data_IF_309406053696
#
_entry.id   IF_309406053696
#
_cell.length_a   1.000
_cell.length_b   1.000
_cell.length_c   1.000
_cell.angle_alpha   90.00
_cell.angle_beta   90.00
_cell.angle_gamma   90.00
#
_symmetry.space_group_name_H-M   'P 1'
#
loop_
_entity.id
_entity.type
_entity.pdbx_description
1 polymer ?
#
# COMPACT_ATOMS: atom_id res chain seq x y z
N UNK A 1 -10.65 3.02 19.96
CA UNK A 1 -10.69 4.11 18.56
C UNK A 1 -11.22 3.71 17.28
N UNK A 2 -12.03 4.85 16.76
CA UNK A 2 -13.07 4.51 15.81
C UNK A 2 -11.96 4.38 14.09
N UNK A 3 -11.65 3.14 13.85
CA UNK A 3 -11.19 3.07 12.67
C UNK A 3 -12.05 4.35 11.32
N UNK A 4 -10.66 5.31 11.05
CA UNK A 4 -11.47 5.87 10.27
C UNK A 4 -11.39 5.43 8.83
N UNK A 5 -12.52 5.90 8.03
CA UNK A 5 -12.89 5.11 6.73
C UNK A 5 -11.68 5.75 5.58
N UNK A 6 -11.86 5.44 4.60
CA UNK A 6 -10.93 5.99 3.59
C UNK A 6 -10.92 7.43 3.00
N UNK A 7 -12.24 7.74 2.61
CA UNK A 7 -13.05 8.76 2.57
C UNK A 7 -12.38 10.05 3.81
N UNK A 8 -12.55 9.94 5.11
CA UNK A 8 -12.10 10.63 6.02
C UNK A 8 -10.59 10.94 6.22
N UNK A 9 -9.67 9.50 5.97
CA UNK A 9 -8.18 9.49 6.01
C UNK A 9 -7.83 10.49 4.73
N UNK A 10 -9.05 10.80 3.61
CA UNK A 10 -7.83 11.40 1.74
C UNK A 10 -9.24 12.60 1.95
N UNK A 11 -9.59 12.86 2.91
CA UNK A 11 -10.80 13.98 2.76
C UNK A 11 -10.51 15.37 1.73
N UNK A 12 -8.77 15.85 2.08
CA UNK A 12 -8.35 16.81 1.13
C UNK A 12 -7.17 16.54 0.07
N UNK A 13 -7.58 15.40 -0.09
CA UNK A 13 -6.76 14.80 -1.88
C UNK A 13 -7.48 15.16 -2.74
N UNK A 14 -7.23 15.54 -4.11
CA UNK A 14 -7.76 15.98 -5.38
C UNK A 14 -8.73 13.78 -5.68
N UNK A 15 -9.77 14.00 -6.12
CA UNK A 15 -10.59 12.67 -6.41
C UNK A 15 -9.78 12.06 -7.41
N UNK A 16 -9.37 12.98 -8.75
CA UNK A 16 -8.28 12.28 -9.36
C UNK A 16 -7.32 11.20 -9.07
N UNK A 17 -7.00 11.71 -7.59
CA UNK A 17 -5.70 10.64 -7.37
C UNK A 17 -6.41 9.71 -6.00
N UNK A 18 -7.39 9.94 -5.56
CA UNK A 18 -8.34 8.84 -5.19
C UNK A 18 -8.31 7.73 -5.70
N UNK A 19 -9.27 8.30 -7.20
CA UNK A 19 -9.32 6.95 -7.53
C UNK A 19 -8.13 6.37 -8.62
N UNK A 20 -6.92 6.87 -8.63
CA UNK A 20 -5.97 6.57 -8.79
C UNK A 20 -5.15 5.47 -7.86
N UNK A 21 -5.34 5.68 -6.38
CA UNK A 21 -4.63 5.21 -5.60
C UNK A 21 -5.44 3.73 -5.34
N UNK A 22 -7.17 3.75 -5.95
CA UNK A 22 -8.00 2.93 -5.34
C UNK A 22 -7.59 1.55 -5.98
N UNK A 23 -7.43 2.36 -7.35
CA UNK A 23 -7.15 1.44 -8.48
C UNK A 23 -5.66 0.80 -8.10
N UNK A 24 -4.71 1.23 -7.72
CA UNK A 24 -3.82 0.98 -7.50
C UNK A 24 -3.62 -0.27 -6.45
N UNK A 25 -4.57 0.06 -5.65
CA UNK A 25 -4.56 -1.11 -4.47
C UNK A 25 -5.83 -2.35 -5.06
N UNK A 26 -6.34 -2.27 -5.53
CA UNK A 26 -7.21 -3.05 -6.02
C UNK A 26 -6.95 -3.96 -6.74
N UNK A 27 -5.74 -3.52 -8.12
CA UNK A 27 -4.38 -4.25 -9.19
C UNK A 27 -3.47 -5.02 -8.19
N UNK A 28 -3.03 -4.32 -7.22
CA UNK A 28 -1.69 -4.53 -6.75
C UNK A 28 -2.37 -5.34 -5.25
N UNK A 29 -2.78 -6.63 -4.99
CA UNK A 29 -2.82 -7.03 -4.27
C UNK A 29 -1.49 -7.30 -3.12
N UNK A 30 -1.69 -7.52 -1.50
CA UNK A 30 -0.57 -7.88 -0.85
C UNK A 30 -0.41 -9.34 -1.11
N UNK A 31 0.90 -9.57 -0.93
CA UNK A 31 1.64 -10.57 -0.72
C UNK A 31 2.30 -11.04 0.73
N UNK A 32 1.87 -12.11 0.92
CA UNK A 32 2.63 -12.70 2.44
C UNK A 32 3.97 -13.62 2.26
N UNK A 33 4.90 -12.92 3.34
CA UNK A 33 5.98 -14.37 3.17
C UNK A 33 6.12 -14.41 4.16
N UNK A 34 6.25 -15.72 4.95
CA UNK A 34 6.97 -16.08 6.61
C UNK A 34 8.45 -16.26 5.96
N UNK A 35 8.86 -15.60 6.55
CA UNK A 35 10.69 -15.75 7.25
C UNK A 35 10.80 -15.54 8.90
N UNK A 36 11.59 -16.58 9.32
CA UNK A 36 12.47 -16.28 10.60
C UNK A 36 11.56 -15.74 11.73
N UNK A 37 10.33 -16.40 11.56
CA UNK A 37 8.88 -15.83 12.67
C UNK A 37 8.70 -14.98 12.31
N UNK A 38 8.64 -14.00 11.55
CA UNK A 38 7.88 -12.77 11.39
C UNK A 38 6.97 -13.10 9.54
N UNK A 39 6.09 -12.65 9.48
CA UNK A 39 4.95 -12.47 8.32
C UNK A 39 5.35 -11.17 7.65
N UNK A 40 5.99 -11.05 6.71
CA UNK A 40 5.89 -10.03 5.84
C UNK A 40 4.92 -9.62 4.76
N UNK A 41 4.08 -8.60 4.96
CA UNK A 41 2.81 -8.14 3.79
C UNK A 41 3.61 -7.08 3.10
N UNK A 42 3.94 -7.29 1.45
CA UNK A 42 4.75 -6.03 0.96
C UNK A 42 3.74 -6.55 -1.01
N UNK A 43 3.62 -5.33 -1.25
CA UNK A 43 3.41 -5.17 -2.89
C UNK A 43 4.72 -6.08 -3.91
N UNK A 44 4.76 -6.39 -4.69
CA UNK A 44 5.58 -6.65 -5.80
C UNK A 44 4.45 -6.52 -7.58
N UNK A 45 5.74 -5.15 -7.74
CA UNK A 45 5.22 -4.80 -9.05
C UNK A 45 5.91 -3.99 -9.69
N UNK A 46 6.00 -3.71 -11.06
CA UNK A 46 6.44 -3.26 -11.78
C UNK A 46 7.72 -4.72 -12.99
N UNK A 47 8.59 -3.93 -13.33
CA UNK A 47 9.96 -4.76 -14.63
C UNK A 47 10.95 -3.80 -14.33
N UNK A 48 12.45 -4.78 -14.47
CA UNK A 48 13.50 -4.16 -14.68
C UNK A 48 14.34 -4.99 -14.21
N UNK A 49 15.83 -4.56 -14.58
CA UNK A 49 16.99 -5.12 -13.97
C UNK A 49 17.16 -5.32 -12.74
N UNK A 50 16.67 -3.83 -11.98
CA UNK A 50 17.17 -3.62 -10.26
C UNK A 50 16.10 -3.52 -9.68
N UNK A 51 15.73 -4.49 -8.68
CA UNK A 51 14.57 -3.76 -7.76
C UNK A 51 14.83 -2.59 -6.84
N UNK A 52 13.46 -1.83 -6.72
CA UNK A 52 13.56 -0.70 -5.79
C UNK A 52 12.91 -1.12 -4.88
N UNK A 53 13.10 -0.73 -3.64
CA UNK A 53 12.46 -1.38 -2.18
C UNK A 53 12.12 0.30 -1.78
N UNK A 54 10.94 0.15 -1.64
CA UNK A 54 9.62 1.15 -0.85
C UNK A 54 9.55 0.76 0.53
N UNK A 55 10.36 0.69 1.54
CA UNK A 55 9.70 0.67 3.07
C UNK A 55 9.28 1.94 3.34
N UNK A 56 7.67 1.59 3.79
CA UNK A 56 6.91 2.86 4.39
C UNK A 56 7.47 3.26 5.66
N UNK A 57 7.33 4.34 6.13
CA UNK A 57 7.52 5.32 7.54
C UNK A 57 6.51 5.54 8.49
N UNK A 58 5.76 5.17 8.95
CA UNK A 58 5.12 5.53 9.90
C UNK A 58 4.67 4.20 10.84
N UNK A 59 3.85 5.77 12.35
CA UNK A 59 3.51 4.11 13.03
C UNK A 59 2.49 3.44 12.67
N UNK A 60 2.27 2.31 13.17
CA UNK A 60 1.20 1.63 12.66
C UNK A 60 -0.29 2.07 14.08
#
# INVERSE_FOLDING_TARGET
>A
MTRKSFNDIYENVPSDQKDRLQTFRSTHPYTTLDREDVTWEYISCGKGEEPLVLLPGGIR
#
